data_IF_572504329375
#
_entry.id   IF_572504329375
#
_cell.length_a   1.000
_cell.length_b   1.000
_cell.length_c   1.000
_cell.angle_alpha   90.00
_cell.angle_beta   90.00
_cell.angle_gamma   90.00
#
_symmetry.space_group_name_H-M   'P 1'
#
loop_
_entity.id
_entity.type
_entity.pdbx_description
1 polymer ?
#
# COMPACT_ATOMS: atom_id res chain seq x y z
N UNK A 1 -7.75 19.20 11.47
CA UNK A 1 -6.57 19.74 10.91
C UNK A 1 -6.58 19.46 9.70
N UNK A 2 -5.90 18.32 9.02
CA UNK A 2 -6.32 17.98 8.02
C UNK A 2 -7.31 18.41 7.04
N UNK A 3 -8.62 17.95 7.50
CA UNK A 3 -9.70 18.08 6.73
C UNK A 3 -9.87 20.04 6.42
N UNK A 4 -9.37 20.51 7.57
CA UNK A 4 -9.73 21.64 7.61
C UNK A 4 -9.13 22.63 6.59
N UNK A 5 -7.85 22.40 6.10
CA UNK A 5 -7.34 23.24 4.98
C UNK A 5 -7.96 22.20 3.80
N UNK A 6 -8.60 21.30 4.13
CA UNK A 6 -9.07 20.79 2.69
C UNK A 6 -8.35 19.75 2.23
N UNK A 7 -7.53 19.13 2.98
CA UNK A 7 -7.06 17.72 2.33
C UNK A 7 -7.76 16.83 2.53
N UNK A 8 -7.83 15.38 1.60
CA UNK A 8 -8.97 14.43 1.80
C UNK A 8 -8.31 13.37 2.11
N UNK A 9 -6.74 13.09 2.13
CA UNK A 9 -6.17 11.87 2.11
C UNK A 9 -5.29 12.20 3.76
N UNK A 10 -5.38 10.66 3.90
CA UNK A 10 -3.93 10.64 4.97
C UNK A 10 -2.83 9.21 4.57
N UNK A 11 -1.56 9.23 4.65
CA UNK A 11 -1.01 8.00 4.46
C UNK A 11 -0.86 7.80 6.10
N UNK A 12 -0.54 6.89 6.37
CA UNK A 12 -0.84 5.90 7.59
C UNK A 12 0.20 4.66 7.44
N UNK A 13 1.01 4.33 8.81
CA UNK A 13 1.50 2.94 8.45
C UNK A 13 3.09 2.95 7.65
N UNK A 14 3.16 4.42 7.16
CA UNK A 14 4.34 3.99 6.08
C UNK A 14 5.56 3.44 6.96
N UNK A 15 6.39 3.19 5.96
CA UNK A 15 7.49 1.91 6.18
C UNK A 15 8.38 2.92 7.50
N UNK A 16 8.74 4.14 7.12
CA UNK A 16 9.74 5.25 7.89
C UNK A 16 8.82 5.30 9.04
N UNK A 17 7.49 5.63 9.36
CA UNK A 17 7.01 5.48 10.66
C UNK A 17 6.86 4.37 11.45
N UNK A 18 7.39 3.00 10.87
CA UNK A 18 7.35 1.90 11.42
C UNK A 18 8.81 1.58 12.38
N UNK A 19 9.61 1.80 11.11
CA UNK A 19 11.08 1.64 11.07
C UNK A 19 12.32 2.55 11.95
N UNK A 20 11.36 3.81 11.72
CA UNK A 20 12.62 5.14 12.08
C UNK A 20 12.21 5.72 13.04
N UNK A 21 10.38 5.48 13.22
CA UNK A 21 9.63 6.11 14.44
C UNK A 21 9.34 5.48 15.50
N UNK A 22 9.14 3.81 15.28
CA UNK A 22 8.63 3.29 16.01
C UNK A 22 7.29 2.70 16.44
N UNK A 23 6.39 3.39 14.97
CA UNK A 23 5.06 2.91 15.19
C UNK A 23 4.47 1.43 14.88
N UNK A 24 3.95 0.98 15.97
CA UNK A 24 3.04 -0.27 16.20
C UNK A 24 2.03 -0.56 15.07
N UNK A 25 1.70 -1.81 14.59
CA UNK A 25 0.81 -1.98 14.28
C UNK A 25 -0.73 -1.41 14.90
N UNK A 26 -0.75 -1.68 16.18
CA UNK A 26 -2.11 -1.17 17.23
C UNK A 26 -2.02 0.32 16.68
N UNK A 27 -1.20 0.93 16.78
CA UNK A 27 -1.22 2.64 17.00
C UNK A 27 -1.49 3.10 15.36
N UNK A 28 -1.51 1.81 14.43
CA UNK A 28 -1.38 2.16 13.16
C UNK A 28 -3.01 2.18 12.88
N UNK A 29 -3.25 1.14 13.64
CA UNK A 29 -5.03 0.76 13.75
C UNK A 29 -5.80 1.35 13.89
N UNK A 30 -5.32 2.02 15.10
CA UNK A 30 -6.29 2.96 16.02
C UNK A 30 -6.16 4.72 15.16
N UNK A 31 -5.44 4.82 14.62
CA UNK A 31 -4.97 6.20 13.66
C UNK A 31 -5.88 6.02 12.19
N UNK A 32 -5.88 4.75 11.84
CA UNK A 32 -7.33 4.22 10.48
C UNK A 32 -8.63 3.98 10.76
N UNK A 33 -8.63 4.05 12.18
CA UNK A 33 -9.70 4.08 13.02
C UNK A 33 -10.17 5.73 13.17
N UNK A 34 -9.17 6.53 13.30
CA UNK A 34 -9.69 7.96 13.63
C UNK A 34 -9.77 8.59 12.53
N UNK A 35 -9.27 8.12 11.57
CA UNK A 35 -9.08 9.25 9.99
C UNK A 35 -10.34 8.86 9.33
N UNK A 36 -10.50 7.65 9.15
CA UNK A 36 -11.91 7.13 8.80
C UNK A 36 -13.30 7.31 9.13
N UNK A 37 -13.34 7.84 10.62
CA UNK A 37 -14.49 8.39 11.31
C UNK A 37 -14.56 9.77 11.31
N UNK A 38 -13.19 10.48 11.23
CA UNK A 38 -13.50 11.95 11.09
C UNK A 38 -13.67 12.31 9.01
N UNK A 39 -13.59 11.38 8.26
CA UNK A 39 -14.31 11.12 6.88
C UNK A 39 -13.03 11.41 5.93
N UNK A 40 -12.01 11.17 6.44
CA UNK A 40 -10.21 11.42 5.59
C UNK A 40 -11.00 9.96 4.75
N UNK A 41 -10.27 9.80 3.66
CA UNK A 41 -9.77 8.72 3.08
C UNK A 41 -7.98 8.09 3.49
N UNK A 42 -7.65 6.72 3.73
CA UNK A 42 -6.84 6.46 3.86
C UNK A 42 -6.16 5.75 2.75
N UNK A 43 -4.85 5.83 2.88
CA UNK A 43 -3.55 5.06 2.28
C UNK A 43 -2.97 3.98 3.38
N UNK A 44 -3.24 3.07 3.09
CA UNK A 44 -2.73 2.26 4.31
C UNK A 44 -1.56 1.35 3.84
N UNK A 45 -0.11 1.59 4.19
CA UNK A 45 1.13 1.11 4.27
C UNK A 45 1.38 -0.34 4.72
N UNK A 46 1.65 -1.32 3.92
CA UNK A 46 1.99 -2.82 4.48
C UNK A 46 3.50 -3.07 3.55
N UNK A 47 4.03 -3.98 3.90
CA UNK A 47 5.30 -4.29 3.60
C UNK A 47 6.20 -4.60 4.49
N UNK A 48 7.11 -6.20 3.82
CA UNK A 48 7.96 -6.86 4.38
C UNK A 48 9.35 -6.73 4.31
N UNK A 49 10.24 -6.82 5.02
CA UNK A 49 12.20 -6.01 4.88
C UNK A 49 12.40 -7.37 4.56
N UNK A 50 14.28 -7.25 4.05
CA UNK A 50 14.52 -7.83 3.03
C UNK A 50 14.83 -9.08 3.88
N UNK A 51 15.22 -9.62 4.76
CA UNK A 51 15.45 -10.58 6.00
C UNK A 51 13.86 -11.47 6.14
N UNK A 52 13.01 -10.53 6.23
CA UNK A 52 11.90 -11.11 6.41
C UNK A 52 11.14 -11.94 4.74
N UNK A 53 11.47 -10.84 3.69
CA UNK A 53 11.52 -11.96 2.00
C UNK A 53 12.41 -13.13 2.19
N UNK A 54 13.56 -12.75 2.55
CA UNK A 54 14.79 -13.78 2.20
C UNK A 54 14.29 -15.29 3.01
N UNK A 55 13.70 -14.95 4.10
CA UNK A 55 13.21 -16.05 4.77
C UNK A 55 11.88 -16.70 4.40
N UNK A 56 11.16 -16.21 3.55
CA UNK A 56 10.14 -16.57 2.87
C UNK A 56 8.64 -16.63 3.35
N UNK A 57 8.65 -15.26 4.72
CA UNK A 57 7.78 -15.24 5.34
C UNK A 57 6.81 -14.10 4.61
N UNK A 58 6.82 -13.59 3.42
CA UNK A 58 6.55 -11.83 3.31
C UNK A 58 4.79 -12.18 3.62
N UNK A 59 4.20 -13.09 3.27
CA UNK A 59 3.06 -13.37 3.28
C UNK A 59 2.24 -13.25 4.81
N UNK A 60 2.98 -14.00 5.46
CA UNK A 60 2.97 -13.87 7.24
C UNK A 60 2.59 -12.34 7.54
N UNK A 61 3.81 -11.72 7.03
CA UNK A 61 4.28 -10.45 7.52
C UNK A 61 2.87 -9.26 7.04
N UNK A 62 2.71 -9.36 6.22
CA UNK A 62 1.71 -8.71 5.49
C UNK A 62 0.14 -8.88 5.03
N UNK A 63 -0.09 -10.21 5.99
CA UNK A 63 -1.86 -10.65 6.62
C UNK A 63 -1.81 -10.18 8.07
N UNK A 64 -0.11 -9.77 8.88
CA UNK A 64 -0.48 -9.57 9.84
C UNK A 64 -1.21 -8.30 10.15
N UNK A 65 -0.22 -7.30 9.30
CA UNK A 65 -0.29 -5.91 9.14
C UNK A 65 -1.76 -5.63 8.52
N UNK A 66 -1.76 -5.93 7.38
CA UNK A 66 -3.39 -5.99 6.79
C UNK A 66 -4.82 -6.41 8.10
N UNK A 67 -3.97 -7.22 8.69
CA UNK A 67 -5.10 -7.74 10.10
C UNK A 67 -4.95 -6.34 10.98
N UNK A 68 -4.43 -6.00 11.17
CA UNK A 68 -4.43 -4.85 12.56
C UNK A 68 -5.47 -3.57 11.74
N UNK A 69 -4.84 -3.57 10.23
CA UNK A 69 -5.52 -2.45 9.63
C UNK A 69 -7.33 -2.84 9.79
N UNK A 70 -7.73 -4.32 8.76
CA UNK A 70 -8.85 -4.11 9.06
C UNK A 70 -9.63 -4.69 10.00
N UNK A 71 -9.16 -4.93 11.55
CA UNK A 71 -9.64 -4.62 12.82
C UNK A 71 -10.44 -3.30 13.07
N UNK A 72 -10.12 -2.39 12.62
CA UNK A 72 -10.26 -1.17 12.79
C UNK A 72 -10.98 -0.60 11.61
N UNK A 73 -11.40 -0.94 10.35
CA UNK A 73 -12.03 -0.39 9.25
C UNK A 73 -13.42 -1.08 8.90
N UNK A 74 -13.90 -0.33 9.24
CA UNK A 74 -15.48 -0.51 8.97
C UNK A 74 -16.56 0.08 7.33
N UNK A 75 -16.18 0.36 7.03
CA UNK A 75 -16.07 0.83 5.33
C UNK A 75 -14.69 0.65 4.84
N UNK A 76 -14.66 0.18 3.83
CA UNK A 76 -13.60 0.32 3.27
C UNK A 76 -13.50 1.07 1.89
N UNK A 77 -14.48 1.87 1.59
CA UNK A 77 -14.92 2.43 0.52
C UNK A 77 -13.93 4.11 0.14
N UNK A 78 -13.67 4.10 1.39
CA UNK A 78 -12.15 4.66 1.77
C UNK A 78 -10.99 4.49 1.44
N UNK A 79 -10.37 3.27 1.78
CA UNK A 79 -9.42 3.05 1.86
C UNK A 79 -8.22 2.44 0.20
N UNK A 80 -7.31 2.72 0.55
CA UNK A 80 -6.41 2.43 -0.71
C UNK A 80 -5.22 1.43 0.37
N UNK A 81 -4.97 -0.18 -0.12
CA UNK A 81 -3.81 -0.74 0.46
C UNK A 81 -2.54 -0.58 -0.28
N UNK A 82 -1.74 0.20 0.49
CA UNK A 82 -0.32 0.26 -0.02
C UNK A 82 0.23 -0.79 0.13
N UNK A 83 0.86 -2.11 -1.12
CA UNK A 83 1.86 -3.03 -0.71
C UNK A 83 3.60 -2.52 -1.25
N UNK A 84 3.96 -2.22 -0.12
CA UNK A 84 5.63 -1.40 0.10
C UNK A 84 6.34 -2.44 0.44
N UNK A 85 7.42 -3.37 -0.56
CA UNK A 85 8.56 -4.16 0.17
C UNK A 85 9.55 -3.26 0.85
N UNK A 86 10.06 -3.01 2.04
CA UNK A 86 10.81 -2.55 2.29
C UNK A 86 11.98 -1.91 1.75
N UNK A 87 12.69 -3.24 1.18
CA UNK A 87 13.76 -3.18 0.49
C UNK A 87 14.07 -2.53 -1.00
N UNK A 88 12.55 -2.18 -1.25
CA UNK A 88 12.28 -1.58 -2.54
C UNK A 88 12.05 -0.03 -2.51
N UNK A 89 12.40 0.43 -1.04
CA UNK A 89 11.82 1.70 -0.88
C UNK A 89 12.82 2.65 -0.88
N UNK A 90 13.18 3.74 -1.96
CA UNK A 90 14.51 4.39 -1.87
C UNK A 90 15.98 3.65 -2.58
N UNK A 91 15.72 2.62 -2.58
CA UNK A 91 16.99 1.59 -2.89
C UNK A 91 17.66 1.44 -4.18
N UNK A 92 16.46 2.29 -5.18
CA UNK A 92 16.72 1.53 -6.82
C UNK A 92 16.35 0.03 -7.13
N UNK A 93 16.27 -0.61 -6.15
CA UNK A 93 15.75 -2.05 -6.48
C UNK A 93 14.30 -1.97 -6.43
N UNK A 94 13.64 -2.41 -7.04
CA UNK A 94 12.14 -2.79 -7.48
C UNK A 94 11.76 -4.06 -7.47
N UNK A 95 10.68 -4.14 -6.95
CA UNK A 95 9.43 -5.54 -7.15
C UNK A 95 9.67 -5.82 -8.65
N UNK A 96 10.16 -7.41 -9.17
CA UNK A 96 9.95 -7.54 -10.24
C UNK A 96 8.44 -8.00 -10.58
N UNK A 97 7.24 -7.46 -11.81
CA UNK A 97 5.95 -7.05 -12.00
C UNK A 97 5.62 -8.59 -11.16
N UNK A 98 5.87 -9.46 -11.53
CA UNK A 98 5.29 -11.00 -11.06
C UNK A 98 5.48 -10.99 -9.87
N UNK A 99 6.82 -10.68 -8.91
CA UNK A 99 6.98 -10.63 -7.30
C UNK A 99 5.69 -9.35 -6.83
N UNK A 100 5.06 -8.50 -7.35
CA UNK A 100 4.09 -7.37 -7.00
C UNK A 100 3.08 -8.19 -7.37
N UNK A 101 2.71 -8.41 -8.59
CA UNK A 101 1.24 -9.51 -9.01
C UNK A 101 1.22 -11.10 -7.81
N UNK A 102 1.57 -11.50 -7.62
CA UNK A 102 2.02 -12.51 -6.66
C UNK A 102 1.51 -11.53 -5.01
N UNK A 103 1.96 -11.18 -4.84
CA UNK A 103 1.73 -9.96 -2.86
C UNK A 103 -0.01 -9.51 -3.52
N UNK A 104 0.26 -8.58 -4.29
CA UNK A 104 -1.69 -8.24 -4.61
C UNK A 104 -2.38 -9.02 -4.30
N UNK A 105 -1.92 -10.46 -5.16
CA UNK A 105 -3.22 -11.74 -5.20
C UNK A 105 -3.67 -12.12 -4.03
N UNK A 106 -2.44 -12.59 -3.31
CA UNK A 106 -2.59 -13.55 -2.12
C UNK A 106 -3.36 -12.17 -0.93
N UNK A 107 -3.00 -10.70 -1.21
CA UNK A 107 -3.83 -9.93 -0.20
C UNK A 107 -5.05 -9.41 -0.78
N UNK A 108 -5.33 -9.54 -2.03
CA UNK A 108 -6.64 -9.87 -2.41
C UNK A 108 -7.90 -10.99 -2.06
N UNK A 109 -7.09 -11.79 -2.10
CA UNK A 109 -7.46 -13.27 -1.60
C UNK A 109 -7.89 -13.27 0.19
N UNK A 110 -6.55 -12.30 0.62
CA UNK A 110 -6.76 -12.43 2.04
C UNK A 110 -7.82 -11.37 2.62
N UNK A 111 -8.50 -10.48 1.71
CA UNK A 111 -9.53 -9.58 2.05
C UNK A 111 -10.94 -10.09 1.67
N UNK A 112 -10.65 -10.95 0.86
CA UNK A 112 -12.14 -11.73 -0.04
C UNK A 112 -12.43 -12.81 1.36
N UNK A 113 -11.50 -13.54 1.91
CA UNK A 113 -11.96 -14.45 2.68
C UNK A 113 -11.98 -13.89 4.36
N UNK A 114 -11.33 -13.00 4.77
CA UNK A 114 -11.55 -12.21 6.40
C UNK A 114 -12.41 -11.03 6.11
N UNK A 115 -13.18 -10.16 4.97
CA UNK A 115 -13.34 -9.49 5.08
C UNK A 115 -15.16 -9.41 4.32
N UNK A 116 -15.09 -9.66 2.96
CA UNK A 116 -15.95 -9.92 1.79
C UNK A 116 -15.47 -10.10 0.72
N UNK A 117 -15.88 -10.57 -0.04
CA UNK A 117 -15.69 -10.73 -1.68
C UNK A 117 -16.10 -9.22 -2.62
N UNK A 118 -16.98 -8.72 -2.61
CA UNK A 118 -17.22 -7.27 -2.87
C UNK A 118 -16.26 -6.37 -2.17
N UNK A 119 -15.47 -6.31 -0.85
CA UNK A 119 -14.20 -5.69 -0.65
C UNK A 119 -13.09 -5.60 -1.29
N UNK A 120 -13.01 -7.14 -1.78
CA UNK A 120 -11.51 -8.09 -2.57
C UNK A 120 -11.65 -6.87 -3.98
N UNK A 121 -12.70 -7.19 -4.62
CA UNK A 121 -12.68 -6.58 -5.78
C UNK A 121 -12.94 -5.40 -5.89
N UNK A 122 -13.30 -4.46 -4.83
CA UNK A 122 -13.47 -2.42 -4.70
C UNK A 122 -12.17 -2.01 -4.26
N UNK A 123 -11.74 -2.80 -3.54
CA UNK A 123 -10.29 -2.41 -3.05
C UNK A 123 -9.21 -2.40 -3.99
N UNK A 124 -8.79 -1.22 -3.92
CA UNK A 124 -7.37 -0.68 -4.56
C UNK A 124 -6.12 -1.37 -3.91
N UNK A 125 -5.44 -1.83 -4.29
CA UNK A 125 -4.14 -2.32 -3.61
C UNK A 125 -2.71 -1.67 -4.67
N UNK A 126 -2.31 -0.60 -4.22
CA UNK A 126 -0.96 -0.05 -5.01
C UNK A 126 0.04 -0.23 -4.54
N UNK A 127 1.36 -0.32 -5.48
CA UNK A 127 2.30 -0.82 -5.24
C UNK A 127 3.32 0.31 -4.93
N UNK A 128 4.26 0.29 -3.83
CA UNK A 128 5.14 1.19 -3.74
C UNK A 128 6.61 0.85 -3.21
N UNK A 129 7.46 0.78 -4.44
CA UNK A 129 9.14 0.54 -3.73
C UNK A 129 9.31 1.31 -5.82
N UNK A 130 10.37 1.98 -5.44
CA UNK A 130 11.09 2.29 -6.52
C UNK A 130 10.30 2.79 -8.13
N UNK A 131 8.85 3.05 -8.28
CA UNK A 131 8.45 3.40 -9.78
C UNK A 131 8.77 4.00 -9.85
N UNK A 132 9.40 4.17 -11.73
CA UNK A 132 10.12 5.38 -12.11
C UNK A 132 8.78 5.43 -13.59
N UNK A 133 9.05 6.30 -14.22
CA UNK A 133 8.62 6.39 -15.54
C UNK A 133 8.71 5.18 -16.73
N UNK A 134 9.70 4.09 -16.58
CA UNK A 134 9.94 3.47 -17.12
C UNK A 134 9.85 1.71 -17.10
N UNK A 135 9.81 1.83 -15.39
CA UNK A 135 9.40 0.56 -15.14
C UNK A 135 7.31 0.87 -15.10
N UNK A 136 7.07 1.77 -14.80
CA UNK A 136 5.30 1.95 -14.58
C UNK A 136 4.71 1.22 -15.08
N UNK A 137 4.71 0.71 -16.62
CA UNK A 137 4.20 0.73 -17.67
C UNK A 137 3.85 -1.23 -17.33
N UNK A 138 5.34 -1.95 -17.36
CA UNK A 138 4.98 -3.10 -16.96
C UNK A 138 4.41 -3.79 -15.37
N UNK A 139 4.53 -2.87 -14.63
CA UNK A 139 3.95 -3.03 -13.07
C UNK A 139 2.39 -2.81 -12.88
N UNK A 140 1.78 -2.04 -14.07
CA UNK A 140 0.71 -1.35 -14.32
C UNK A 140 0.30 -2.35 -15.20
N UNK A 141 0.73 -3.72 -15.69
CA UNK A 141 0.14 -4.47 -16.73
C UNK A 141 -0.53 -6.15 -15.84
N UNK A 142 0.44 -6.02 -14.82
CA UNK A 142 -0.11 -7.01 -13.85
C UNK A 142 -1.90 -6.90 -13.19
N UNK A 143 -2.77 -8.14 -13.30
CA UNK A 143 -3.73 -8.12 -13.43
C UNK A 143 -4.34 -6.89 -11.83
N UNK A 144 -3.58 -7.65 -10.82
CA UNK A 144 -4.13 -7.12 -9.20
C UNK A 144 -3.33 -5.47 -8.45
N UNK A 145 -2.51 -5.31 -9.81
CA UNK A 145 -2.25 -4.37 -9.46
C UNK A 145 -2.57 -2.66 -9.79
N UNK A 146 -3.08 -2.24 -8.93
CA UNK A 146 -4.50 -0.71 -8.91
C UNK A 146 -3.92 0.76 -9.15
N UNK A 147 -2.34 0.48 -9.38
CA UNK A 147 -1.64 1.34 -9.56
C UNK A 147 -0.73 1.86 -8.32
N UNK A 148 -0.29 2.82 -8.11
CA UNK A 148 1.36 3.41 -7.55
C UNK A 148 0.95 4.25 -6.21
N UNK A 149 2.07 3.90 -5.13
CA UNK A 149 2.55 5.09 -4.47
C UNK A 149 3.87 5.41 -4.92
N UNK A 150 4.04 6.56 -5.07
CA UNK A 150 5.60 7.12 -5.87
C UNK A 150 6.13 8.04 -4.73
N UNK A 151 7.17 7.67 -4.48
CA UNK A 151 8.24 8.81 -3.87
C UNK A 151 9.05 9.70 -4.05
N UNK A 152 10.21 9.20 -4.60
CA UNK A 152 11.07 10.41 -5.41
C UNK A 152 10.63 10.78 -6.97
N UNK A 153 10.10 9.72 -7.55
CA UNK A 153 10.01 10.02 -8.96
C UNK A 153 8.84 10.79 -9.07
N UNK A 154 7.78 11.07 -7.79
CA UNK A 154 6.75 12.03 -7.32
C UNK A 154 7.06 13.09 -7.72
N UNK A 155 8.47 13.64 -7.81
CA UNK A 155 9.28 15.23 -7.14
C UNK A 155 9.86 15.47 -8.91
N UNK A 156 9.73 14.66 -9.97
CA UNK A 156 9.93 14.67 -11.05
C UNK A 156 9.00 14.84 -12.51
N UNK A 157 9.34 15.76 -13.53
CA UNK A 157 8.21 15.41 -14.76
C UNK A 157 7.75 13.94 -14.92
N UNK A 158 8.34 13.02 -14.59
CA UNK A 158 8.10 11.78 -14.79
C UNK A 158 7.31 10.90 -14.81
N UNK A 159 6.65 12.14 -13.59
CA UNK A 159 5.25 11.93 -12.46
C UNK A 159 4.09 11.47 -13.50
N UNK A 160 4.49 12.56 -14.54
CA UNK A 160 2.83 12.70 -15.50
C UNK A 160 3.22 10.82 -15.98
N UNK A 161 4.42 10.54 -16.81
CA UNK A 161 4.34 9.29 -17.28
C UNK A 161 3.86 7.96 -16.62
N UNK A 162 3.90 7.87 -15.34
CA UNK A 162 3.55 7.40 -14.29
C UNK A 162 2.00 7.11 -14.28
N UNK A 163 1.23 8.65 -14.37
CA UNK A 163 -0.08 9.15 -13.94
C UNK A 163 -0.54 8.20 -15.69
N UNK A 164 -0.43 8.17 -16.53
CA UNK A 164 -0.60 7.36 -17.28
C UNK A 164 0.10 6.28 -18.13
N UNK A 165 0.14 5.48 -16.77
CA UNK A 165 0.95 4.03 -17.34
C UNK A 165 -0.18 3.28 -18.16
N UNK A 166 -1.40 3.50 -17.68
CA UNK A 166 -2.19 2.15 -18.39
C UNK A 166 -2.99 3.33 -19.88
N UNK A 167 -2.04 3.84 -20.50
CA UNK A 167 -2.62 4.53 -21.55
C UNK A 167 -1.17 4.88 -22.82
#
# INVERSE_FOLDING_TARGET
MIKDIGAAWVILGHSERRHVFGESDELIGQKVAHALAEGLGVIACIGEKLDEREAGITEKVVFEQTKAIADNVKDWGKVVLAYEPVWAIGTGKTATPQQAQEVHEKLRGWLKSHVSDAVAQSTRIIYGGSVTGSNCKELASQHDVDGFLVGGASLKPEFVDIINAKH
#
